data_IF_110415676247
#
_entry.id   IF_110415676247
#
_cell.length_a   1.000
_cell.length_b   1.000
_cell.length_c   1.000
_cell.angle_alpha   90.00
_cell.angle_beta   90.00
_cell.angle_gamma   90.00
#
_symmetry.space_group_name_H-M   'P 1'
#
loop_
_entity.id
_entity.type
_entity.pdbx_description
1 polymer ?
#
# COMPACT_ATOMS: atom_id res chain seq x y z
N UNK A 1 -12.37 -14.57 -7.87
CA UNK A 1 -11.33 -14.57 -7.26
C UNK A 1 -10.46 -15.09 -8.24
N UNK A 2 -9.77 -15.61 -9.08
CA UNK A 2 -9.03 -16.02 -10.06
C UNK A 2 -7.33 -15.59 -9.94
N UNK A 3 -7.11 -15.58 -8.80
CA UNK A 3 -5.57 -15.59 -8.18
C UNK A 3 -5.42 -15.99 -7.49
N UNK A 4 -3.84 -16.68 -7.30
CA UNK A 4 -3.73 -17.68 -6.60
C UNK A 4 -3.34 -17.11 -5.11
N UNK A 5 -2.74 -15.37 -5.28
CA UNK A 5 -2.08 -14.73 -3.84
C UNK A 5 -3.54 -14.62 -3.25
N UNK A 6 -4.60 -14.12 -3.59
CA UNK A 6 -5.86 -13.71 -3.21
C UNK A 6 -6.57 -15.24 -2.33
N UNK A 7 -6.03 -16.05 -3.49
CA UNK A 7 -6.83 -17.55 -2.65
C UNK A 7 -6.27 -17.74 -1.46
N UNK A 8 -4.45 -17.69 -1.52
CA UNK A 8 -3.63 -17.63 -0.14
C UNK A 8 -4.27 -17.36 0.96
N UNK A 9 -4.58 -15.77 0.67
CA UNK A 9 -5.53 -14.87 2.21
C UNK A 9 -6.70 -15.60 2.66
N UNK A 10 -7.73 -15.67 1.35
CA UNK A 10 -8.79 -16.21 1.63
C UNK A 10 -8.48 -17.62 2.46
N UNK A 11 -7.50 -18.30 2.23
CA UNK A 11 -6.67 -19.91 2.63
C UNK A 11 -6.75 -19.43 4.29
N UNK A 12 -5.62 -18.88 4.45
CA UNK A 12 -4.82 -18.12 5.79
C UNK A 12 -6.04 -17.85 6.81
N UNK A 13 -7.06 -16.92 6.42
CA UNK A 13 -8.30 -16.60 7.21
C UNK A 13 -9.13 -17.95 7.53
N UNK A 14 -9.68 -18.75 6.48
CA UNK A 14 -10.54 -19.98 6.44
C UNK A 14 -9.88 -20.91 7.45
N UNK A 15 -8.30 -20.85 7.68
CA UNK A 15 -7.58 -21.86 8.02
C UNK A 15 -6.95 -21.24 9.65
N UNK A 16 -7.17 -20.11 10.07
CA UNK A 16 -6.89 -19.31 10.87
C UNK A 16 -5.51 -18.99 11.17
N UNK A 17 -4.77 -19.13 10.17
CA UNK A 17 -3.04 -18.71 10.14
C UNK A 17 -2.76 -17.21 10.91
N UNK A 18 -1.82 -17.32 11.19
CA UNK A 18 -1.14 -16.10 11.78
C UNK A 18 -0.88 -15.54 10.14
N UNK A 19 -1.32 -14.12 10.27
CA UNK A 19 -0.90 -12.72 9.03
C UNK A 19 -0.24 -12.11 9.62
N UNK A 20 0.16 -11.41 11.10
CA UNK A 20 0.52 -10.01 11.33
C UNK A 20 1.84 -10.37 11.31
N UNK A 21 2.29 -9.17 10.12
CA UNK A 21 3.33 -9.24 9.42
C UNK A 21 4.77 -9.51 10.42
N UNK A 22 4.63 -8.58 11.64
CA UNK A 22 5.76 -8.83 12.96
C UNK A 22 5.54 -9.26 14.03
N UNK A 23 4.82 -10.59 13.60
CA UNK A 23 4.21 -11.83 14.51
C UNK A 23 6.25 -12.30 15.47
N UNK A 24 6.34 -12.10 16.49
CA UNK A 24 7.53 -12.42 16.84
C UNK A 24 7.21 -14.21 17.75
N UNK A 25 6.02 -14.42 17.85
CA UNK A 25 5.53 -15.84 18.13
C UNK A 25 5.79 -17.21 17.23
N UNK A 26 5.35 -17.25 16.26
CA UNK A 26 5.02 -17.88 15.01
C UNK A 26 5.71 -17.55 13.65
N UNK A 27 6.17 -16.11 13.67
CA UNK A 27 6.28 -15.61 12.51
C UNK A 27 5.87 -15.70 11.16
N UNK A 28 4.54 -16.52 11.13
CA UNK A 28 3.55 -16.29 10.22
C UNK A 28 4.09 -17.57 9.34
N UNK A 29 4.24 -18.82 10.08
CA UNK A 29 5.14 -19.43 9.27
C UNK A 29 4.74 -20.25 8.37
N UNK A 30 3.39 -20.86 8.92
CA UNK A 30 2.17 -21.53 7.78
C UNK A 30 1.73 -20.49 6.52
N UNK A 31 1.60 -19.22 6.71
CA UNK A 31 1.73 -18.49 5.42
C UNK A 31 2.64 -18.11 5.07
N UNK A 32 3.74 -17.86 5.35
CA UNK A 32 5.30 -17.96 4.22
C UNK A 32 5.50 -19.33 3.59
N UNK A 33 5.40 -20.22 3.79
CA UNK A 33 5.34 -21.33 3.68
C UNK A 33 5.05 -21.72 2.25
N UNK A 34 3.43 -21.54 2.33
CA UNK A 34 2.91 -21.59 1.26
C UNK A 34 2.75 -20.12 0.36
N UNK A 35 3.14 -18.86 0.71
CA UNK A 35 3.46 -17.81 -0.15
C UNK A 35 4.84 -17.84 -1.06
N UNK A 36 6.25 -19.08 -0.22
CA UNK A 36 6.81 -18.94 -1.07
C UNK A 36 6.80 -20.01 -2.36
N UNK A 37 5.73 -21.17 -2.02
CA UNK A 37 5.15 -21.71 -3.44
C UNK A 37 4.16 -21.64 -4.24
N UNK A 38 4.05 -20.38 -4.23
CA UNK A 38 3.14 -19.33 -5.05
C UNK A 38 3.87 -19.18 -6.38
N UNK A 39 3.36 -19.10 -7.73
CA UNK A 39 4.10 -19.30 -8.90
C UNK A 39 5.42 -19.71 -8.56
N UNK A 40 4.90 -21.56 -8.71
CA UNK A 40 5.85 -22.54 -8.88
C UNK A 40 7.45 -22.29 -8.33
N UNK A 41 7.22 -22.10 -6.62
CA UNK A 41 8.81 -21.94 -6.08
C UNK A 41 9.25 -20.90 -6.45
N UNK A 42 9.02 -19.88 -7.22
CA UNK A 42 10.10 -18.67 -8.09
C UNK A 42 9.21 -17.46 -8.04
N UNK A 43 10.41 -16.15 -7.64
CA UNK A 43 9.48 -15.37 -7.64
C UNK A 43 9.39 -14.40 -8.10
N UNK A 44 9.75 -14.74 -9.19
CA UNK A 44 9.12 -13.78 -10.52
C UNK A 44 7.54 -14.12 -10.78
N UNK A 45 7.31 -15.38 -10.53
CA UNK A 45 5.94 -15.65 -11.14
C UNK A 45 5.19 -15.05 -9.88
N UNK A 46 5.64 -14.78 -8.17
CA UNK A 46 5.02 -14.09 -7.56
C UNK A 46 4.74 -12.82 -7.72
N UNK A 47 5.73 -12.06 -8.08
CA UNK A 47 5.18 -10.67 -8.54
C UNK A 47 4.36 -10.68 -10.00
N UNK A 48 4.30 -11.34 -10.62
CA UNK A 48 3.40 -11.62 -11.85
C UNK A 48 1.64 -11.75 -11.28
N UNK A 49 1.64 -12.63 -10.00
CA UNK A 49 0.50 -12.88 -9.89
C UNK A 49 -0.40 -11.81 -8.48
N UNK A 50 0.90 -11.18 -8.13
CA UNK A 50 0.68 -9.79 -7.65
C UNK A 50 0.51 -8.55 -8.34
N UNK A 51 0.82 -8.89 -9.48
CA UNK A 51 0.54 -7.17 -10.41
C UNK A 51 -0.69 -7.74 -10.92
N UNK A 52 -1.13 -8.93 -11.37
CA UNK A 52 -2.65 -9.20 -11.89
C UNK A 52 -3.87 -9.51 -10.40
N UNK A 53 -3.28 -8.90 -9.66
CA UNK A 53 -4.43 -8.68 -8.32
C UNK A 53 -5.36 -7.72 -9.05
N UNK A 54 -7.27 -8.45 -8.58
CA UNK A 54 -7.93 -7.69 -8.42
C UNK A 54 -8.28 -6.82 -7.49
N UNK A 55 -7.90 -5.64 -7.25
CA UNK A 55 -7.74 -4.90 -6.11
C UNK A 55 -9.29 -4.59 -5.47
N UNK A 56 -10.14 -4.61 -6.24
CA UNK A 56 -11.59 -4.74 -5.81
C UNK A 56 -11.79 -5.76 -5.34
N UNK A 57 -12.05 -6.95 -5.41
CA UNK A 57 -12.26 -8.22 -4.89
C UNK A 57 -11.07 -8.51 -3.42
N UNK A 58 -9.90 -8.26 -3.64
CA UNK A 58 -9.17 -8.74 -3.00
C UNK A 58 -8.80 -8.05 -1.38
N UNK A 59 -9.29 -6.66 -1.51
CA UNK A 59 -9.24 -5.49 -0.34
C UNK A 59 -10.54 -5.63 0.55
N UNK A 60 -11.45 -6.67 -0.03
CA UNK A 60 -12.57 -7.40 0.92
C UNK A 60 -12.52 -8.54 1.63
N UNK A 61 -10.90 -8.88 1.86
CA UNK A 61 -10.40 -9.83 2.52
C UNK A 61 -10.22 -9.58 3.88
N UNK A 62 -10.05 -10.70 4.83
CA UNK A 62 -9.68 -9.94 6.48
C UNK A 62 -8.09 -10.06 5.91
N UNK A 63 -6.91 -9.21 6.75
CA UNK A 63 -5.88 -8.96 7.21
C UNK A 63 -5.38 -8.84 5.51
N UNK A 64 -5.77 -9.09 4.61
CA UNK A 64 -5.35 -8.40 3.38
C UNK A 64 -3.95 -7.55 3.46
N UNK A 65 -4.03 -6.21 4.35
CA UNK A 65 -2.98 -5.56 4.57
C UNK A 65 -2.13 -6.21 4.66
N UNK A 66 -1.64 -6.84 5.90
CA UNK A 66 -0.63 -7.81 6.68
C UNK A 66 -0.04 -8.81 5.37
N UNK A 67 -1.30 -9.38 4.97
CA UNK A 67 -0.66 -10.51 3.80
C UNK A 67 0.00 -9.37 2.66
N UNK A 68 -0.66 -8.74 2.31
CA UNK A 68 0.49 -8.09 0.89
C UNK A 68 1.79 -7.26 1.54
N UNK A 69 1.86 -7.09 2.75
CA UNK A 69 3.02 -6.24 3.35
C UNK A 69 4.43 -7.37 3.73
N UNK A 70 3.71 -8.86 3.89
CA UNK A 70 4.45 -10.42 4.04
C UNK A 70 4.40 -10.36 2.61
N UNK A 71 3.56 -10.34 1.09
CA UNK A 71 4.10 -10.73 -0.05
C UNK A 71 5.12 -9.58 -0.56
N UNK A 72 5.19 -8.35 -0.17
CA UNK A 72 6.27 -7.62 -1.03
C UNK A 72 7.52 -7.96 0.04
N UNK A 73 7.36 -7.77 0.82
CA UNK A 73 9.23 -9.05 1.95
C UNK A 73 9.66 -10.04 0.95
N UNK A 74 8.88 -10.75 0.19
CA UNK A 74 9.00 -12.08 0.02
C UNK A 74 9.80 -11.60 -1.82
N UNK A 75 10.08 -10.70 -2.32
CA UNK A 75 10.11 -10.29 -3.42
C UNK A 75 11.91 -9.91 -3.90
N UNK A 76 12.53 -10.86 -3.96
CA UNK A 76 14.16 -10.63 -3.85
C UNK A 76 14.85 -9.93 -5.01
N UNK A 77 14.22 -9.50 -6.09
CA UNK A 77 14.86 -9.01 -7.44
C UNK A 77 14.42 -7.82 -7.54
N UNK A 78 15.17 -6.77 -7.98
CA UNK A 78 15.12 -5.33 -8.35
C UNK A 78 14.05 -5.33 -9.42
N UNK A 79 12.75 -4.30 -9.32
CA UNK A 79 12.57 -4.01 -10.69
C UNK A 79 11.12 -4.63 -10.42
N UNK A 80 10.51 -5.86 -9.43
CA UNK A 80 9.75 -6.42 -9.53
C UNK A 80 8.50 -5.83 -8.14
N UNK A 81 8.90 -4.76 -7.53
CA UNK A 81 8.18 -3.97 -7.00
C UNK A 81 7.62 -2.90 -7.78
N UNK A 82 8.78 -2.33 -8.72
CA UNK A 82 8.16 -1.27 -9.93
C UNK A 82 7.17 -1.42 -10.54
N UNK A 83 7.33 -3.13 -11.10
CA UNK A 83 5.83 -3.70 -11.92
C UNK A 83 4.87 -4.03 -11.65
N UNK A 84 4.84 -4.27 -10.17
CA UNK A 84 3.43 -4.71 -9.16
C UNK A 84 3.05 -3.25 -9.02
N UNK A 85 3.60 -1.85 -8.90
CA UNK A 85 2.72 -0.81 -8.79
C UNK A 85 2.66 -0.43 -9.80
N UNK A 86 3.27 -0.19 -10.53
CA UNK A 86 2.89 0.28 -12.34
C UNK A 86 1.60 -0.03 -12.87
N UNK A 87 1.52 -1.94 -12.41
CA UNK A 87 0.52 -2.27 -13.08
C UNK A 87 -1.22 -2.16 -12.05
N UNK A 88 -0.36 -1.22 -11.12
CA UNK A 88 -2.15 -1.17 -10.06
C UNK A 88 -2.02 -0.04 -9.83
N UNK A 89 -1.47 1.22 -10.27
CA UNK A 89 -1.82 2.73 -10.49
C UNK A 89 -3.43 2.64 -11.72
N UNK A 90 -3.53 2.39 -12.82
CA UNK A 90 -4.55 2.27 -13.15
C UNK A 90 -6.11 2.25 -12.70
N UNK A 91 -6.09 1.43 -11.30
CA UNK A 91 -7.28 0.36 -10.68
C UNK A 91 -7.14 0.99 -9.07
N UNK A 92 -6.27 2.40 -8.89
CA UNK A 92 -6.49 3.09 -7.64
C UNK A 92 -7.65 4.01 -7.38
N UNK A 93 -8.46 4.44 -8.57
CA UNK A 93 -9.79 5.09 -8.31
C UNK A 93 -10.83 4.91 -8.01
N UNK A 94 -11.30 3.44 -7.50
CA UNK A 94 -11.86 3.17 -7.20
C UNK A 94 -11.69 2.38 -5.41
N UNK A 95 -10.31 2.64 -5.09
CA UNK A 95 -9.48 1.71 -3.98
C UNK A 95 -9.32 2.97 -3.17
N UNK A 96 -9.84 3.73 -2.67
CA UNK A 96 -8.59 4.64 -1.96
C UNK A 96 -8.17 4.11 -0.68
N UNK A 97 -8.48 2.59 -0.17
CA UNK A 97 -8.18 2.48 1.33
C UNK A 97 -6.71 1.13 0.53
N UNK A 98 -6.98 1.03 -0.11
CA UNK A 98 -5.74 0.12 -0.59
C UNK A 98 -4.93 1.28 -1.11
N UNK A 99 -4.79 2.19 -2.20
CA UNK A 99 -3.86 3.16 -2.26
C UNK A 99 -3.51 3.77 -1.38
N UNK A 100 -4.00 3.96 -0.05
CA UNK A 100 -3.51 4.75 1.05
C UNK A 100 -2.43 3.67 2.09
N UNK A 101 -3.03 2.36 2.11
CA UNK A 101 -1.80 1.46 2.88
C UNK A 101 -0.95 1.37 1.72
N UNK A 102 -1.22 1.23 0.52
CA UNK A 102 0.13 0.70 -0.08
C UNK A 102 1.05 2.10 -0.02
N UNK A 103 0.62 3.15 -0.29
CA UNK A 103 1.42 4.55 -0.44
C UNK A 103 2.27 4.41 1.26
N UNK A 104 1.89 4.07 2.04
CA UNK A 104 2.13 4.68 3.67
C UNK A 104 2.71 3.28 3.94
N UNK A 105 2.65 1.80 3.83
CA UNK A 105 3.45 0.77 4.18
C UNK A 105 4.33 0.41 3.07
N UNK A 106 3.89 0.41 2.02
CA UNK A 106 5.25 -0.05 0.82
C UNK A 106 6.09 1.06 0.39
N UNK A 107 5.39 2.07 -0.65
CA UNK A 107 6.02 3.23 -1.02
C UNK A 107 7.08 3.89 0.06
N UNK A 108 6.12 4.30 1.19
CA UNK A 108 7.18 4.79 1.92
C UNK A 108 8.35 4.37 2.24
N UNK A 109 8.30 3.33 2.32
CA UNK A 109 9.24 2.41 2.86
C UNK A 109 10.04 1.60 2.14
N UNK A 110 10.24 1.34 1.14
CA UNK A 110 10.73 0.77 0.40
C UNK A 110 11.53 1.45 -0.99
N UNK A 111 13.02 0.97 -1.12
CA UNK A 111 13.96 1.75 -2.05
C UNK A 111 13.74 1.51 -3.64
N UNK A 112 12.60 1.91 -4.05
CA UNK A 112 12.29 1.85 -5.72
C UNK A 112 12.58 3.09 -6.61
N UNK A 113 12.75 2.70 -7.56
CA UNK A 113 12.55 3.87 -8.50
C UNK A 113 12.16 5.35 -8.44
N UNK A 114 12.75 6.17 -8.31
CA UNK A 114 11.81 7.78 -8.58
C UNK A 114 11.61 7.81 -8.95
N UNK A 115 11.11 7.31 -10.52
CA UNK A 115 9.50 7.35 -11.54
C UNK A 115 8.49 6.78 -10.75
N UNK A 116 8.40 5.45 -10.88
CA UNK A 116 7.68 4.77 -10.20
C UNK A 116 7.21 5.52 -8.52
N UNK A 117 7.88 6.28 -7.77
CA UNK A 117 7.56 6.43 -6.90
C UNK A 117 6.76 8.23 -7.32
N UNK A 118 7.59 8.23 -8.04
CA UNK A 118 6.58 10.04 -8.19
C UNK A 118 5.12 9.40 -8.91
N UNK A 119 5.58 8.29 -9.70
CA UNK A 119 4.07 8.36 -10.28
C UNK A 119 2.87 7.84 -8.82
N UNK A 120 3.37 7.21 -8.05
CA UNK A 120 2.34 6.62 -7.26
C UNK A 120 1.79 7.58 -6.54
N UNK A 121 3.04 8.43 -5.85
CA UNK A 121 2.92 9.54 -5.55
C UNK A 121 1.59 10.70 -6.10
N UNK A 122 1.74 10.58 -7.15
CA UNK A 122 0.79 11.82 -7.80
C UNK A 122 -0.39 11.26 -8.20
N UNK A 123 -0.16 9.50 -8.34
CA UNK A 123 -1.82 8.97 -8.64
C UNK A 123 -2.64 8.91 -7.07
N UNK A 124 -1.95 8.95 -5.96
CA UNK A 124 -2.44 9.52 -4.72
C UNK A 124 -2.65 10.75 -4.58
N UNK A 125 -2.33 11.89 -4.95
CA UNK A 125 -2.46 12.91 -5.28
C UNK A 125 -3.65 13.33 -5.34
N UNK A 126 -3.75 12.94 -6.82
CA UNK A 126 -5.28 13.29 -7.39
C UNK A 126 -6.31 12.54 -6.78
N UNK A 127 -6.01 11.39 -6.45
CA UNK A 127 -7.29 10.51 -5.15
C UNK A 127 -7.88 11.28 -4.37
N UNK A 128 -6.67 11.67 -3.59
CA UNK A 128 -7.08 12.35 -1.98
C UNK A 128 -7.77 14.10 -2.38
N UNK A 129 -7.07 14.52 -3.54
CA UNK A 129 -7.83 16.08 -3.86
C UNK A 129 -9.27 15.90 -4.47
N UNK A 130 -9.57 14.16 -5.19
CA UNK A 130 -11.03 14.67 -5.75
C UNK A 130 -11.47 13.90 -4.55
N UNK A 131 -11.52 12.57 -3.76
CA UNK A 131 -12.40 12.05 -3.00
C UNK A 131 -12.39 13.51 -1.32
N UNK A 132 -10.87 13.84 -1.21
CA UNK A 132 -11.20 14.00 0.28
C UNK A 132 -11.25 13.53 1.36
N UNK A 133 -10.17 12.20 1.08
CA UNK A 133 -10.39 11.15 1.95
C UNK A 133 -9.35 11.59 2.58
N UNK A 134 -9.90 11.48 4.15
CA UNK A 134 -8.92 11.78 5.34
C UNK A 134 -7.88 11.47 5.71
N UNK A 135 -8.07 9.86 5.32
CA UNK A 135 -6.68 9.01 5.96
C UNK A 135 -5.56 9.16 4.82
N UNK A 136 -6.20 8.76 3.70
CA UNK A 136 -5.17 9.37 2.52
C UNK A 136 -4.03 10.53 2.09
N UNK A 137 -4.94 11.86 2.77
CA UNK A 137 -4.52 13.02 2.79
C UNK A 137 -3.18 12.53 4.21
N UNK A 138 -3.95 12.15 5.29
CA UNK A 138 -2.93 12.35 6.61
C UNK A 138 -1.84 11.64 5.93
N UNK A 139 -2.04 10.27 4.95
CA UNK A 139 -0.47 9.38 4.88
C UNK A 139 0.13 10.53 3.53
N UNK A 140 -0.01 11.13 2.78
CA UNK A 140 0.40 11.91 1.96
C UNK A 140 0.91 13.08 2.65
N UNK A 141 0.73 13.68 3.37
CA UNK A 141 1.05 15.03 4.56
C UNK A 141 2.68 14.13 5.07
N UNK A 142 2.37 13.01 5.89
CA UNK A 142 3.66 12.01 6.21
C UNK A 142 4.16 11.92 5.48
N UNK A 143 4.02 10.93 4.26
CA UNK A 143 5.03 11.02 3.30
C UNK A 143 5.89 11.76 2.81
N UNK A 144 5.11 13.12 2.04
CA UNK A 144 5.70 14.24 1.69
C UNK A 144 6.34 15.24 2.37
N UNK A 145 6.43 15.41 3.60
CA UNK A 145 6.82 16.52 4.42
C UNK A 145 7.38 17.83 4.00
N UNK A 146 8.63 17.90 3.84
CA UNK A 146 9.31 18.96 3.11
C UNK A 146 9.06 19.18 1.69
N UNK A 147 8.55 18.14 1.01
CA UNK A 147 8.20 18.11 -0.36
C UNK A 147 6.41 18.78 -0.54
N UNK A 148 6.00 18.63 0.46
CA UNK A 148 4.09 18.74 0.81
C UNK A 148 3.90 20.32 -0.09
N UNK A 149 5.03 21.66 -0.07
CA UNK A 149 4.49 22.47 -0.42
C UNK A 149 4.51 22.57 -2.61
N UNK A 150 5.07 21.40 -2.79
CA UNK A 150 5.19 21.39 -4.26
C UNK A 150 3.63 20.63 -4.67
N UNK A 151 2.91 20.51 -3.62
CA UNK A 151 1.29 20.20 -4.53
C UNK A 151 0.07 20.76 -3.79
N UNK A 152 0.06 22.40 -4.62
CA UNK A 152 -0.98 22.78 -3.85
C UNK A 152 -2.44 22.66 -3.92
N UNK A 153 -3.27 21.73 -4.72
CA UNK A 153 -4.19 20.87 -4.30
C UNK A 153 -3.81 19.93 -3.24
N UNK A 154 -3.50 19.44 -2.98
CA UNK A 154 -3.18 18.81 -1.55
C UNK A 154 -3.03 19.70 -0.41
N UNK A 155 -2.06 20.30 -0.50
CA UNK A 155 -2.14 21.52 0.43
C UNK A 155 -3.42 22.52 0.98
N UNK A 156 -4.32 22.61 -0.23
CA UNK A 156 -5.37 23.15 0.19
C UNK A 156 -6.54 22.40 0.70
N UNK A 157 -6.54 21.13 0.16
CA UNK A 157 -7.26 19.93 0.81
C UNK A 157 -7.49 20.03 2.05
N UNK A 158 -5.50 19.56 2.89
CA UNK A 158 -5.09 19.35 3.46
C UNK A 158 -5.54 20.37 5.05
N UNK A 159 -5.44 21.20 4.57
CA UNK A 159 -5.67 22.85 5.50
C UNK A 159 -7.11 22.92 5.54
N UNK A 160 -8.16 22.59 4.67
CA UNK A 160 -9.69 22.69 4.99
C UNK A 160 -9.70 21.57 5.30
N UNK A 161 -9.42 20.22 5.29
CA UNK A 161 -9.66 19.41 6.42
C UNK A 161 -8.89 19.30 7.91
N UNK A 162 -7.51 19.95 7.92
CA UNK A 162 -7.09 20.25 9.44
C UNK A 162 -8.49 21.50 10.17
N UNK A 163 -9.63 21.78 9.54
CA UNK A 163 -10.58 22.36 10.15
C UNK A 163 -11.01 21.36 11.37
N UNK A 164 -11.76 20.16 10.88
CA UNK A 164 -12.36 19.18 11.34
C UNK A 164 -11.71 18.00 11.31
N UNK A 165 -11.16 17.29 10.69
CA UNK A 165 -10.08 16.13 11.27
C UNK A 165 -9.32 16.53 11.85
N UNK A 166 -8.83 15.66 13.18
CA UNK A 166 -7.79 15.91 14.41
C UNK A 166 -6.58 15.17 13.77
N UNK A 167 -6.45 13.86 13.37
CA UNK A 167 -5.42 13.84 12.32
C UNK A 167 -4.67 13.79 11.52
N UNK A 168 -5.57 14.99 10.58
CA UNK A 168 -4.95 15.63 9.06
C UNK A 168 -3.86 17.28 10.26
N UNK A 169 -4.81 17.50 11.24
CA UNK A 169 -4.40 18.84 11.86
C UNK A 169 -3.15 18.35 12.36
N UNK A 170 -2.86 16.88 13.24
CA UNK A 170 -1.97 16.66 13.87
C UNK A 170 -0.52 16.49 12.96
N UNK A 171 -0.74 15.58 11.20
CA UNK A 171 -0.14 15.57 10.32
C UNK A 171 0.97 16.75 10.33
N UNK A 172 0.11 17.94 9.92
CA UNK A 172 0.30 19.31 9.21
C UNK A 172 1.20 20.25 10.37
N UNK A 173 1.08 20.08 11.74
CA UNK A 173 1.90 20.65 13.13
C UNK A 173 3.07 19.72 12.47
N UNK A 174 3.29 18.52 12.36
CA UNK A 174 4.36 18.09 12.87
C UNK A 174 5.02 17.82 11.39
N UNK A 175 4.71 18.23 10.48
CA UNK A 175 5.28 18.62 9.12
C UNK A 175 5.85 19.55 9.11
N UNK A 176 5.35 20.66 9.44
CA UNK A 176 5.36 22.28 9.57
C UNK A 176 7.03 22.56 10.24
N UNK A 177 6.85 21.61 11.54
CA UNK A 177 7.91 21.78 12.63
C UNK A 177 9.36 21.33 11.90
N UNK A 178 9.08 20.89 11.03
CA UNK A 178 10.45 20.04 10.13
C UNK A 178 10.71 20.80 9.16
N UNK A 179 10.34 21.68 8.56
CA UNK A 179 11.42 22.96 7.67
C UNK A 179 12.12 23.78 8.41
#
# INVERSE_FOLDING_TARGET
MNNEFAQLVKKASELNWCTQIYCTTCANGEFRKDLKQLGGGNSFELAQVLADLDIDEYSWLRDWDDCLRIAFLHLPFPGQHEKILSSWIPKLNKNIRFADVVLFYIVRSLPFGIETSRAWISACVNLAVNSKDESLVESLVWVLRSELPKYDGLIHTAKHLSATSFKVKRAMIKTDNLQ
#
